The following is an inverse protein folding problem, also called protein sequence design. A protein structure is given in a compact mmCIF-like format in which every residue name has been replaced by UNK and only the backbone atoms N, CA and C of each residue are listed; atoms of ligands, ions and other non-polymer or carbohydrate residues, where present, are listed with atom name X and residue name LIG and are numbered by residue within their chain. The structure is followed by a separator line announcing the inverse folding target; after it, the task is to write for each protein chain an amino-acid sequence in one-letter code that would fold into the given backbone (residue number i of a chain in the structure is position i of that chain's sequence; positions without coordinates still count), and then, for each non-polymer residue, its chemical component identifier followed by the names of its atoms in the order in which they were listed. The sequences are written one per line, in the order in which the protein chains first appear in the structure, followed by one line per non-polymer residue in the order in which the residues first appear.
data_IF_568679582612
#
_entry.id   IF_568679582612
#
_cell.length_a   1.000
_cell.length_b   1.000
_cell.length_c   1.000
_cell.angle_alpha   90.00
_cell.angle_beta   90.00
_cell.angle_gamma   90.00
#
_symmetry.space_group_name_H-M   'P 1'
#
loop_
_entity.id
_entity.type
_entity.pdbx_description
1 polymer ?
#
# COMPACT_ATOMS: atom_id res chain seq x y z
N UNK A 1 -12.24 -28.27 0.39
CA UNK A 1 -11.46 -27.06 1.46
C UNK A 1 -12.00 -25.87 1.20
N UNK A 2 -11.83 -24.85 2.21
CA UNK A 2 -12.51 -23.26 2.01
C UNK A 2 -11.09 -22.44 2.38
N UNK A 3 -11.39 -21.49 1.22
CA UNK A 3 -10.87 -20.49 0.90
C UNK A 3 -11.00 -19.12 1.68
N UNK A 4 -10.59 -18.89 2.85
CA UNK A 4 -11.64 -17.42 2.79
C UNK A 4 -10.42 -16.02 2.55
N UNK A 5 -10.98 -15.20 1.90
CA UNK A 5 -10.17 -13.94 1.33
C UNK A 5 -11.05 -12.95 1.98
N UNK A 6 -10.05 -11.55 1.84
CA UNK A 6 -11.12 -10.30 1.77
C UNK A 6 -11.83 -10.18 0.65
N UNK A 7 -12.99 -9.43 0.42
CA UNK A 7 -13.92 -9.81 -1.03
C UNK A 7 -12.70 -9.23 -2.10
N UNK A 8 -13.69 -9.68 -3.18
CA UNK A 8 -13.03 -9.23 -4.46
C UNK A 8 -12.95 -7.50 -5.01
N UNK A 9 -12.32 -7.22 -5.21
CA UNK A 9 -12.09 -5.91 -5.96
C UNK A 9 -10.93 -5.58 -6.84
N UNK A 10 -11.35 -4.28 -8.06
CA UNK A 10 -10.64 -4.15 -9.15
C UNK A 10 -10.52 -5.06 -10.29
N UNK A 11 -11.64 -6.01 -10.13
CA UNK A 11 -12.07 -7.21 -11.36
C UNK A 11 -10.84 -8.46 -10.54
N UNK A 12 -9.99 -8.61 -9.51
CA UNK A 12 -9.22 -9.41 -8.74
C UNK A 12 -10.18 -10.06 -7.72
N UNK A 13 -9.69 -11.75 -7.48
CA UNK A 13 -10.53 -12.01 -6.54
C UNK A 13 -10.27 -11.84 -5.09
N UNK A 14 -9.23 -10.77 -4.78
CA UNK A 14 -9.23 -10.22 -3.52
C UNK A 14 -8.87 -8.72 -3.38
N UNK A 15 -9.38 -7.47 -2.78
CA UNK A 15 -8.45 -6.71 -2.60
C UNK A 15 -6.92 -6.41 -2.10
N UNK A 16 -6.88 -8.28 -1.42
CA UNK A 16 -5.73 -8.31 -0.64
C UNK A 16 -4.48 -9.36 -1.64
N UNK A 17 -3.19 -8.69 -1.50
CA UNK A 17 -2.16 -9.34 -1.82
C UNK A 17 -1.95 -10.66 -1.88
N UNK A 18 -1.23 -11.24 -0.55
CA UNK A 18 -1.15 -12.50 0.01
C UNK A 18 -2.87 -13.13 -0.64
N UNK A 19 -4.02 -12.67 -0.10
CA UNK A 19 -5.07 -13.36 -0.84
C UNK A 19 -4.76 -13.77 -2.36
N UNK A 20 -4.76 -12.84 -3.24
CA UNK A 20 -5.14 -13.33 -4.58
C UNK A 20 -3.42 -14.46 -5.25
N UNK A 21 -2.61 -14.02 -4.37
CA UNK A 21 -1.10 -15.19 -4.65
C UNK A 21 -1.93 -16.45 -4.09
N UNK A 22 -2.52 -16.47 -2.96
CA UNK A 22 -3.40 -17.70 -2.60
C UNK A 22 -4.17 -18.38 -3.86
N UNK A 23 -5.11 -17.74 -4.16
CA UNK A 23 -6.10 -17.67 -4.62
C UNK A 23 -5.53 -18.69 -6.61
N UNK A 24 -3.87 -18.00 -6.48
CA UNK A 24 -3.41 -18.16 -7.56
C UNK A 24 -2.63 -19.97 -7.58
N UNK A 25 -1.96 -19.75 -6.13
CA UNK A 25 -1.16 -20.87 -5.73
C UNK A 25 -2.32 -22.34 -5.41
N UNK A 26 -3.77 -21.97 -5.26
CA UNK A 26 -4.66 -23.06 -5.42
C UNK A 26 -5.29 -23.50 -6.89
N UNK A 27 -5.45 -22.39 -7.68
CA UNK A 27 -5.24 -23.08 -9.14
C UNK A 27 -4.61 -23.34 -9.93
N UNK A 28 -2.98 -23.12 -9.66
CA UNK A 28 -1.58 -23.66 -9.97
C UNK A 28 -1.88 -24.79 -9.43
N UNK A 29 -1.56 -26.05 -8.88
CA UNK A 29 -1.87 -26.62 -7.88
C UNK A 29 -3.17 -27.80 -8.72
N UNK A 30 -3.46 -27.38 -9.10
CA UNK A 30 -5.13 -27.94 -10.17
C UNK A 30 -6.13 -28.13 -9.06
N UNK A 31 -6.07 -27.68 -7.88
CA UNK A 31 -6.79 -28.55 -6.53
C UNK A 31 -8.18 -27.95 -7.47
N UNK A 32 -9.66 -29.09 -7.73
CA UNK A 32 -10.73 -28.72 -8.04
C UNK A 32 -12.02 -28.52 -6.93
N UNK A 33 -11.36 -29.36 -5.57
CA UNK A 33 -12.46 -29.43 -5.04
C UNK A 33 -12.32 -28.51 -3.42
N UNK A 34 -12.20 -26.98 -4.43
CA UNK A 34 -12.02 -25.53 -3.30
C UNK A 34 -13.36 -24.70 -3.56
N UNK A 35 -13.20 -23.79 -2.04
CA UNK A 35 -14.43 -23.12 -2.45
C UNK A 35 -13.85 -21.71 -2.12
N UNK A 36 -13.65 -20.21 -2.94
CA UNK A 36 -13.48 -19.18 -2.27
C UNK A 36 -14.65 -18.75 -1.82
N UNK A 37 -14.24 -17.99 -0.58
CA UNK A 37 -15.72 -17.72 0.57
C UNK A 37 -15.09 -16.04 1.29
N UNK A 38 -15.88 -15.09 0.22
CA UNK A 38 -15.33 -13.61 1.00
C UNK A 38 -15.43 -13.51 2.26
N UNK A 39 -14.55 -12.75 3.29
CA UNK A 39 -14.90 -12.52 4.24
C UNK A 39 -14.40 -11.51 4.75
N UNK A 40 -15.19 -10.93 5.72
CA UNK A 40 -14.51 -9.63 6.45
C UNK A 40 -13.78 -9.68 7.40
N UNK A 41 -13.90 -10.92 8.30
CA UNK A 41 -13.77 -11.25 9.52
C UNK A 41 -11.71 -11.85 9.54
N UNK A 42 -11.29 -10.61 9.99
CA UNK A 42 -9.66 -11.18 10.00
C UNK A 42 -9.13 -11.27 10.89
N UNK A 43 -9.75 -11.74 12.23
CA UNK A 43 -9.57 -11.97 13.22
C UNK A 43 -8.18 -13.21 13.60
N UNK A 44 -8.43 -14.42 12.84
CA UNK A 44 -6.99 -15.00 12.68
C UNK A 44 -6.22 -14.65 11.39
N UNK A 45 -6.48 -13.82 10.95
CA UNK A 45 -5.45 -13.48 9.65
C UNK A 45 -5.99 -14.17 8.37
N UNK A 46 -6.09 -13.17 7.16
CA UNK A 46 -6.69 -13.47 6.29
C UNK A 46 -4.65 -13.47 5.14
N UNK A 47 -4.98 -14.35 4.32
CA UNK A 47 -5.92 -15.73 3.62
C UNK A 47 -5.91 -16.78 4.59
N UNK A 48 -6.97 -17.15 4.52
CA UNK A 48 -7.44 -18.23 5.72
C UNK A 48 -7.47 -20.05 5.18
N UNK A 49 -6.90 -20.70 4.97
CA UNK A 49 -7.47 -21.64 4.86
C UNK A 49 -8.11 -22.71 5.76
N UNK A 50 -9.21 -23.21 5.35
CA UNK A 50 -9.50 -24.06 6.15
C UNK A 50 -9.71 -25.75 5.19
N UNK A 51 -9.16 -26.78 5.84
CA UNK A 51 -9.12 -28.31 5.13
C UNK A 51 -10.06 -28.91 5.37
N UNK A 52 -10.38 -30.05 4.63
CA UNK A 52 -11.65 -30.98 5.02
C UNK A 52 -11.72 -31.77 6.23
N UNK A 53 -10.85 -32.10 7.06
CA UNK A 53 -10.88 -31.89 8.58
C UNK A 53 -10.79 -31.28 9.45
N UNK A 54 -11.12 -29.71 9.33
CA UNK A 54 -11.50 -28.91 10.07
C UNK A 54 -9.95 -28.35 10.52
N UNK A 55 -8.76 -28.26 10.20
CA UNK A 55 -7.78 -27.61 10.35
C UNK A 55 -7.73 -26.41 9.61
N UNK A 56 -7.52 -25.12 10.61
CA UNK A 56 -7.42 -23.82 9.90
C UNK A 56 -6.01 -23.23 10.29
N UNK A 57 -5.79 -22.80 8.54
CA UNK A 57 -4.26 -22.32 8.67
C UNK A 57 -4.19 -21.28 8.24
N UNK A 58 -3.41 -20.04 8.31
CA UNK A 58 -3.54 -18.26 7.95
C UNK A 58 -2.49 -18.09 7.41
N UNK A 59 -1.98 -17.41 6.45
CA UNK A 59 -1.12 -16.71 5.91
C UNK A 59 -0.27 -17.32 5.10
N UNK A 60 -0.06 -16.15 3.70
CA UNK A 60 0.55 -17.10 2.58
C UNK A 60 1.66 -18.08 2.71
N UNK A 61 2.61 -17.67 3.11
CA UNK A 61 3.60 -18.79 3.73
C UNK A 61 3.19 -20.33 4.53
N UNK A 62 2.17 -19.48 5.40
CA UNK A 62 1.54 -21.36 6.00
C UNK A 62 0.99 -21.95 4.99
N UNK A 63 0.52 -21.67 4.61
CA UNK A 63 -0.65 -22.20 3.47
C UNK A 63 0.00 -23.32 2.56
N UNK A 64 1.40 -22.11 1.89
CA UNK A 64 2.19 -23.08 0.92
C UNK A 64 3.43 -24.03 1.64
N UNK A 65 3.45 -23.92 2.72
CA UNK A 65 4.31 -24.75 3.32
C UNK A 65 2.73 -26.19 3.89
N UNK A 66 2.05 -25.90 4.18
CA UNK A 66 1.11 -27.08 4.62
C UNK A 66 0.85 -27.99 3.13
N UNK A 67 0.57 -26.92 1.83
CA UNK A 67 0.36 -27.29 0.55
C UNK A 67 1.18 -28.29 0.03
N UNK A 68 2.23 -28.48 0.57
CA UNK A 68 3.51 -28.87 -0.06
C UNK A 68 4.44 -28.12 -1.00
N UNK A 69 4.29 -26.70 -1.02
CA UNK A 69 4.66 -26.21 -2.64
C UNK A 69 5.49 -25.10 -1.77
N UNK A 70 6.25 -25.29 -0.70
CA UNK A 70 7.41 -24.92 -0.51
C UNK A 70 8.43 -25.05 -0.96
N UNK A 71 8.78 -24.33 -1.96
CA UNK A 71 10.18 -25.51 -2.89
C UNK A 71 11.29 -24.62 -1.92
N UNK A 72 12.18 -25.64 -1.35
CA UNK A 72 13.50 -25.46 -0.92
C UNK A 72 14.71 -24.81 -1.69
N UNK A 73 14.66 -23.32 -2.13
CA UNK A 73 15.27 -22.77 -2.25
C UNK A 73 15.58 -21.16 -1.30
N UNK A 74 16.94 -21.19 -0.72
CA UNK A 74 16.83 -19.95 -0.15
C UNK A 74 16.79 -18.74 -1.00
N UNK A 75 17.12 -18.71 -1.90
CA UNK A 75 17.00 -17.62 -3.06
C UNK A 75 15.56 -17.22 -3.13
N UNK A 76 14.15 -18.36 -3.18
CA UNK A 76 13.12 -18.11 -3.10
C UNK A 76 12.30 -17.35 -1.78
N UNK A 77 13.12 -18.09 -0.53
CA UNK A 77 12.47 -17.45 0.20
C UNK A 77 13.31 -15.81 0.74
N UNK A 78 14.36 -15.90 0.08
CA UNK A 78 14.73 -14.33 0.33
C UNK A 78 14.06 -13.34 -1.03
N UNK A 79 13.76 -13.61 -1.95
CA UNK A 79 12.65 -13.15 -3.44
C UNK A 79 11.03 -13.11 -2.59
N UNK A 80 10.79 -14.26 -1.80
CA UNK A 80 9.43 -13.21 -1.38
C UNK A 80 9.24 -12.65 -0.09
N UNK A 81 10.64 -12.37 0.64
CA UNK A 81 10.39 -11.17 2.17
C UNK A 81 10.95 -10.43 1.26
N UNK A 82 11.41 -9.96 0.17
CA UNK A 82 11.68 -9.08 -0.90
C UNK A 82 10.66 -8.12 -1.19
N UNK A 83 9.91 -9.00 -1.48
CA UNK A 83 8.17 -9.00 -2.42
C UNK A 83 7.35 -8.39 -1.17
N UNK A 84 7.10 -8.85 -0.07
CA UNK A 84 6.27 -9.11 0.90
C UNK A 84 6.59 -7.77 1.85
N UNK A 85 7.57 -7.34 1.81
CA UNK A 85 8.28 -5.86 2.06
C UNK A 85 8.06 -4.70 1.28
N UNK A 86 8.65 -5.24 0.35
CA UNK A 86 8.74 -4.20 -0.76
C UNK A 86 8.01 -3.79 -1.86
N UNK A 87 7.15 -4.53 -2.27
CA UNK A 87 5.91 -4.46 -2.92
C UNK A 87 4.77 -4.03 -1.85
N UNK A 88 4.73 -5.09 -0.62
CA UNK A 88 3.92 -4.08 0.15
C UNK A 88 3.95 -2.30 0.57
N UNK A 89 4.99 -2.06 0.73
CA UNK A 89 5.26 -0.99 1.07
C UNK A 89 5.00 0.08 0.00
N UNK A 90 5.23 -0.52 -1.52
CA UNK A 90 4.78 0.34 -2.73
C UNK A 90 3.07 0.45 -2.73
N UNK A 91 2.45 -0.69 -2.24
CA UNK A 91 0.50 -0.92 -2.44
C UNK A 91 0.34 -0.14 -1.36
N UNK A 92 1.10 -0.07 -0.06
CA UNK A 92 0.45 1.11 0.70
C UNK A 92 0.64 2.36 0.95
N UNK A 93 1.45 3.00 0.22
CA UNK A 93 1.67 4.25 -0.43
C UNK A 93 0.16 4.67 -1.48
N UNK A 94 0.15 3.55 -2.62
CA UNK A 94 -0.87 3.97 -3.91
C UNK A 94 -1.99 3.56 -3.34
N UNK A 95 -2.48 2.52 -2.55
CA UNK A 95 -3.62 2.52 -1.82
C UNK A 95 -4.47 3.00 -1.12
N UNK A 96 -3.62 2.88 -0.19
CA UNK A 96 -4.17 3.95 1.22
C UNK A 96 -3.70 5.24 1.88
N UNK A 97 -2.72 5.63 1.56
CA UNK A 97 -1.86 6.79 1.99
C UNK A 97 -1.58 8.15 1.15
N UNK A 98 -2.41 7.72 -0.25
CA UNK A 98 -2.60 8.38 -1.44
C UNK A 98 -4.14 8.89 -1.12
N UNK A 99 -4.60 10.26 -0.53
CA UNK A 99 -5.74 10.42 -0.66
C UNK A 99 -6.37 10.14 -1.67
N UNK A 100 -6.32 10.83 -2.68
CA UNK A 100 -7.21 10.55 -4.02
C UNK A 100 -7.54 9.48 -4.31
N UNK A 101 -6.00 8.31 -4.31
CA UNK A 101 -6.67 6.67 -4.70
C UNK A 101 -7.35 5.80 -3.22
N UNK A 102 -7.24 6.68 -1.89
CA UNK A 102 -8.03 6.17 -0.83
C UNK A 102 -9.43 6.06 -1.03
N UNK A 103 -9.45 7.02 -1.63
CA UNK A 103 -11.28 7.37 -2.19
C UNK A 103 -11.55 6.58 -2.46
N UNK A 104 -10.60 6.04 -3.61
CA UNK A 104 -11.38 4.55 -4.67
C UNK A 104 -11.24 3.43 -3.83
N UNK A 105 -10.47 3.35 -3.39
CA UNK A 105 -9.83 1.87 -2.22
C UNK A 105 -11.26 1.55 -1.26
N UNK A 106 -11.24 2.76 -0.88
CA UNK A 106 -12.98 2.94 0.46
C UNK A 106 -14.02 2.79 -0.25
N UNK A 107 -14.33 3.42 -1.63
CA UNK A 107 -14.89 2.90 -2.60
C UNK A 107 -15.44 1.48 -3.00
N UNK A 108 -14.09 0.36 -3.22
CA UNK A 108 -14.12 -0.44 -3.59
C UNK A 108 -14.44 -1.54 -2.30
N UNK A 109 -14.48 -0.84 -0.95
CA UNK A 109 -14.56 -1.65 0.59
C UNK A 109 -15.85 -1.88 0.92
N UNK A 110 -16.56 -0.48 0.70
CA UNK A 110 -17.78 -0.48 0.41
C UNK A 110 -18.96 -1.41 -0.32
N UNK A 111 -18.19 -1.89 -1.70
CA UNK A 111 -18.96 -2.86 -2.41
C UNK A 111 -18.84 -4.03 -1.56
N UNK A 112 -17.61 -4.47 -0.73
CA UNK A 112 -17.24 -5.95 -0.07
C UNK A 112 -18.18 -5.91 1.09
N UNK A 113 -17.65 -5.29 1.95
CA UNK A 113 -18.08 -5.16 3.10
C UNK A 113 -19.59 -5.02 3.91
N UNK A 114 -20.27 -5.17 4.98
CA UNK A 114 -20.84 -4.88 5.62
C UNK A 114 -21.05 -3.18 6.16
N UNK A 115 -22.59 -3.09 6.30
CA UNK A 115 -22.74 -1.25 6.31
C UNK A 115 -21.53 -1.03 7.65
N UNK A 116 -21.52 -1.75 8.91
CA UNK A 116 -20.71 -0.95 10.34
C UNK A 116 -19.20 -1.30 10.00
N UNK A 117 -19.25 -2.18 9.54
CA UNK A 117 -17.63 -2.91 9.46
C UNK A 117 -17.03 -1.91 7.73
N UNK A 118 -17.38 -1.34 7.54
CA UNK A 118 -17.14 0.38 6.52
C UNK A 118 -16.29 0.96 7.28
N UNK A 119 -17.10 1.52 8.92
CA UNK A 119 -16.31 2.23 9.63
C UNK A 119 -15.27 2.52 10.71
N UNK A 120 -14.40 0.75 9.89
CA UNK A 120 -13.71 0.38 10.95
C UNK A 120 -12.19 -0.39 10.47
N UNK A 121 -12.75 -1.29 9.36
CA UNK A 121 -11.62 -1.68 8.59
C UNK A 121 -10.64 -1.15 7.82
N UNK A 122 -11.16 -0.28 6.66
CA UNK A 122 -10.24 0.29 5.65
C UNK A 122 -9.81 1.50 7.23
N UNK A 123 -10.47 2.65 7.73
CA UNK A 123 -9.63 3.42 8.57
C UNK A 123 -8.64 2.57 9.25
N UNK A 124 -8.75 1.44 9.48
CA UNK A 124 -7.74 0.79 10.87
C UNK A 124 -6.20 0.00 9.44
N UNK A 125 -6.82 -0.36 8.57
CA UNK A 125 -6.07 -0.99 7.07
C UNK A 125 -5.16 0.91 6.82
N UNK A 126 -5.47 1.62 6.87
CA UNK A 126 -5.20 2.71 6.23
C UNK A 126 -3.99 3.63 7.41
N UNK A 127 -4.70 3.46 8.52
CA UNK A 127 -3.66 4.08 9.80
C UNK A 127 -2.71 2.97 10.15
N UNK A 128 -2.70 1.72 9.77
CA UNK A 128 -1.54 0.71 9.30
C UNK A 128 -0.52 0.79 8.69
N UNK A 129 -1.00 1.55 7.02
CA UNK A 129 -0.36 1.45 5.99
C UNK A 129 0.43 2.66 6.21
N UNK A 130 -0.18 3.76 6.92
CA UNK A 130 0.82 5.06 7.41
C UNK A 130 1.36 4.80 8.50
N UNK A 131 1.46 3.93 8.88
CA UNK A 131 2.51 3.51 10.18
C UNK A 131 3.43 2.89 9.90
N UNK A 132 3.51 1.74 8.44
CA UNK A 132 4.47 1.49 7.92
C UNK A 132 5.33 2.64 7.19
N UNK A 133 5.14 3.27 6.47
CA UNK A 133 5.32 4.10 5.50
C UNK A 133 5.62 5.51 5.85
N UNK A 134 5.82 6.14 7.77
CA UNK A 134 6.14 6.76 8.09
C UNK A 134 7.14 7.80 7.84
N UNK A 135 7.83 6.55 7.79
CA UNK A 135 9.87 6.75 8.19
C UNK A 135 10.43 7.31 6.63
N UNK A 136 9.27 7.18 5.29
CA UNK A 136 9.97 7.40 4.02
C UNK A 136 9.99 8.73 3.69
N UNK A 137 8.78 10.17 5.00
CA UNK A 137 9.01 10.90 4.64
C UNK A 137 7.88 11.87 3.59
N UNK A 138 6.70 10.63 3.10
CA UNK A 138 5.68 10.83 2.15
C UNK A 138 4.38 11.73 2.45
N UNK A 139 4.73 12.20 3.80
CA UNK A 139 3.59 12.37 4.89
C UNK A 139 2.66 13.34 3.75
N UNK A 140 3.25 14.11 2.66
CA UNK A 140 2.81 15.33 1.86
C UNK A 140 2.32 14.76 0.48
N UNK A 141 1.85 13.59 0.33
CA UNK A 141 0.56 13.12 0.10
C UNK A 141 -0.55 13.01 0.17
N UNK A 142 -0.66 12.42 1.40
CA UNK A 142 -1.55 12.91 1.81
C UNK A 142 -2.55 14.23 2.82
N UNK A 143 -2.80 14.74 2.03
CA UNK A 143 -3.85 16.33 2.06
C UNK A 143 -4.36 15.93 2.84
N UNK A 144 -4.59 15.23 3.55
CA UNK A 144 -5.36 15.07 5.19
C UNK A 144 -4.91 15.16 6.37
N UNK A 145 -3.14 15.20 6.02
CA UNK A 145 -2.30 15.69 7.18
C UNK A 145 -2.39 17.29 7.58
N UNK A 146 -2.60 18.38 6.70
CA UNK A 146 -2.43 19.88 6.59
C UNK A 146 -3.67 20.40 7.60
N UNK A 147 -4.44 19.18 8.14
CA UNK A 147 -5.74 19.54 8.96
C UNK A 147 -5.75 19.03 10.30
N UNK A 148 -4.73 18.09 10.42
CA UNK A 148 -4.40 17.75 12.37
C UNK A 148 -3.06 18.88 12.27
N UNK A 149 -2.14 19.13 11.57
CA UNK A 149 -0.72 20.49 11.50
C UNK A 149 -1.60 21.17 12.37
N UNK A 150 -3.15 21.97 11.34
CA UNK A 150 -3.19 23.62 12.15
C UNK A 150 -3.89 23.06 13.44
N UNK A 151 -4.47 22.40 14.12
CA UNK A 151 -5.14 22.31 15.08
C UNK A 151 -4.17 22.87 16.70
N UNK A 152 -2.54 22.66 16.26
CA UNK A 152 -1.87 22.34 17.36
C UNK A 152 -1.24 23.79 17.17
N UNK A 153 -1.48 24.81 16.69
CA UNK A 153 -1.34 26.50 16.74
C UNK A 153 -1.51 27.21 17.04
N UNK A 154 -2.26 27.41 18.53
CA UNK A 154 -2.33 28.27 19.24
C UNK A 154 -1.90 29.78 18.83
N UNK A 155 -2.65 30.32 18.61
CA UNK A 155 -2.03 31.95 18.25
C UNK A 155 -2.14 32.44 19.43
N UNK A 156 -0.97 33.12 19.56
CA UNK A 156 -0.53 34.13 20.43
C UNK A 156 -0.44 35.33 19.84
N UNK A 157 -1.29 35.67 20.23
CA UNK A 157 -1.96 36.96 20.01
C UNK A 157 -1.65 38.07 21.22
N UNK A 158 -0.11 38.44 21.12
CA UNK A 158 0.17 39.51 22.17
C UNK A 158 0.58 40.70 21.02
N UNK A 159 -0.25 41.76 20.98
CA UNK A 159 -0.23 43.03 20.68
C UNK A 159 -0.28 44.07 21.71
N UNK A 160 1.12 44.99 21.73
CA UNK A 160 0.49 46.16 22.07
C UNK A 160 2.18 47.07 21.63
N UNK A 161 2.04 48.27 20.77
CA UNK A 161 2.64 49.41 20.70
C UNK A 161 4.10 49.20 20.13
N UNK A 162 4.61 50.02 18.61
CA UNK A 162 5.50 50.87 18.25
C UNK A 162 4.71 50.79 16.77
N UNK A 163 3.97 51.79 16.23
CA UNK A 163 3.72 52.33 15.30
C UNK A 163 4.84 52.70 14.19
N UNK A 164 5.87 53.66 14.80
CA UNK A 164 6.88 53.71 13.69
C UNK A 164 8.04 52.80 13.09
N UNK A 165 8.14 51.70 13.71
CA UNK A 165 8.99 50.75 13.54
C UNK A 165 8.02 49.65 13.03
N UNK A 166 6.70 50.04 12.51
CA UNK A 166 5.72 49.04 11.94
C UNK A 166 5.95 49.06 10.79
N UNK A 167 6.20 50.33 10.27
CA UNK A 167 6.24 50.86 8.53
C UNK A 167 7.32 50.04 7.98
N UNK A 168 8.40 50.43 8.40
CA UNK A 168 9.52 49.84 8.32
C UNK A 168 9.84 48.49 8.13
N UNK A 169 9.59 47.63 9.18
CA UNK A 169 9.44 46.50 9.35
C UNK A 169 8.09 45.41 8.34
N UNK A 170 6.97 46.60 8.34
CA UNK A 170 6.22 46.40 6.97
C UNK A 170 6.44 46.40 5.68
N UNK A 171 7.21 47.18 5.27
CA UNK A 171 7.83 47.32 4.05
C UNK A 171 8.95 46.10 4.09
N UNK A 172 9.77 45.80 5.23
CA UNK A 172 10.95 44.59 5.28
C UNK A 172 9.67 43.37 4.89
N UNK A 173 8.66 43.12 5.49
CA UNK A 173 7.68 42.13 5.72
C UNK A 173 6.73 41.77 4.44
N UNK A 174 7.03 43.02 3.78
CA UNK A 174 5.62 43.39 2.43
C UNK A 174 6.43 42.80 1.45
N UNK A 175 7.92 42.54 1.45
CA UNK A 175 8.71 41.44 0.03
C UNK A 175 8.58 40.19 1.14
N UNK A 176 8.32 39.57 1.55
CA UNK A 176 7.97 38.37 2.43
C UNK A 176 6.52 38.17 1.87
N UNK A 177 5.55 39.09 1.57
CA UNK A 177 3.96 39.27 1.48
C UNK A 177 3.69 39.16 0.06
N UNK A 178 4.71 40.10 -0.89
CA UNK A 178 4.67 39.51 -2.67
C UNK A 178 4.89 37.97 -2.66
N UNK A 179 4.23 37.80 -3.85
CA UNK A 179 4.17 36.47 -4.07
C UNK A 179 5.76 35.93 -4.62
N UNK A 180 6.70 35.24 -4.14
CA UNK A 180 8.08 34.98 -4.73
C UNK A 180 7.72 34.72 -6.22
N UNK A 181 8.51 35.23 -7.08
CA UNK A 181 8.56 34.25 -8.21
C UNK A 181 9.07 32.62 -8.19
N UNK A 182 8.09 31.83 -8.59
CA UNK A 182 8.45 30.61 -8.62
C UNK A 182 10.01 30.38 -9.09
N UNK A 183 10.82 30.20 -8.61
CA UNK A 183 12.01 29.59 -8.67
C UNK A 183 12.25 28.31 -8.74
N UNK A 184 13.15 27.15 -10.04
CA UNK A 184 12.94 25.72 -9.96
C UNK A 184 13.39 25.34 -8.61
N UNK A 185 14.00 25.94 -7.49
CA UNK A 185 13.69 25.22 -6.35
C UNK A 185 12.66 25.63 -5.78
N UNK A 186 11.87 26.55 -5.45
CA UNK A 186 10.34 26.67 -4.62
C UNK A 186 9.37 25.83 -5.70
N UNK A 187 9.06 25.45 -6.73
CA UNK A 187 8.58 24.51 -7.76
C UNK A 187 8.87 23.06 -6.78
N UNK A 188 10.41 22.52 -6.73
CA UNK A 188 11.16 21.38 -6.54
C UNK A 188 10.47 21.09 -4.65
N UNK A 189 10.50 21.90 -4.49
CA UNK A 189 9.79 22.80 -2.81
C UNK A 189 8.22 22.47 -2.89
N UNK A 190 7.87 22.24 -3.57
CA UNK A 190 6.33 21.67 -3.29
C UNK A 190 6.37 20.22 -2.76
N UNK A 191 5.68 20.34 -1.53
CA UNK A 191 5.75 19.10 -1.20
C UNK A 191 5.00 17.64 -1.96
N UNK A 192 4.54 18.48 -3.32
CA UNK A 192 3.49 17.34 -3.95
C UNK A 192 4.62 16.88 -5.36
N UNK A 193 5.26 17.64 -5.79
CA UNK A 193 6.53 17.25 -6.47
C UNK A 193 7.60 16.14 -5.87
N UNK A 194 8.10 16.91 -4.77
CA UNK A 194 8.89 15.99 -3.89
C UNK A 194 8.65 14.64 -3.69
N UNK A 195 7.58 14.38 -3.35
CA UNK A 195 6.48 13.32 -3.05
C UNK A 195 6.77 12.41 -4.29
N UNK A 196 6.49 12.77 -5.16
CA UNK A 196 6.62 11.65 -6.75
C UNK A 196 7.76 11.80 -6.94
N UNK A 197 9.04 12.41 -7.04
CA UNK A 197 10.30 11.78 -7.03
C UNK A 197 10.51 10.87 -6.22
N UNK A 198 10.12 10.72 -5.15
CA UNK A 198 10.46 9.61 -3.73
C UNK A 198 9.78 8.80 -4.40
N UNK A 199 8.53 8.75 -4.63
CA UNK A 199 7.73 7.31 -5.16
C UNK A 199 8.56 6.63 -6.16
N UNK A 200 8.62 8.01 -7.24
CA UNK A 200 9.69 7.11 -8.72
C UNK A 200 10.96 6.17 -8.31
N UNK A 201 11.63 7.18 -6.91
CA UNK A 201 12.78 6.49 -6.57
C UNK A 201 12.79 5.02 -5.46
N UNK A 202 11.69 4.67 -5.01
CA UNK A 202 10.90 3.99 -4.15
C UNK A 202 10.94 2.56 -5.50
N UNK A 203 9.95 2.91 -6.48
CA UNK A 203 9.72 2.52 -6.88
C UNK A 203 10.79 1.81 -8.05
N UNK A 204 12.05 2.69 -8.37
CA UNK A 204 12.88 2.06 -9.03
C UNK A 204 13.89 0.88 -8.26
N UNK A 205 13.97 1.40 -7.15
CA UNK A 205 15.03 0.38 -6.15
C UNK A 205 13.62 -0.73 -5.80
N UNK A 206 12.83 -0.73 -5.87
CA UNK A 206 11.84 -1.79 -6.26
C UNK A 206 12.12 -2.74 -7.28
N UNK A 207 11.69 -2.06 -8.46
CA UNK A 207 11.64 -2.92 -9.90
C UNK A 207 12.54 -3.39 -10.53
N UNK A 208 13.57 -2.39 -10.12
CA UNK A 208 15.50 -2.49 -10.81
C UNK A 208 15.80 -3.77 -10.34
N UNK A 209 15.83 -4.04 -8.91
CA UNK A 209 16.48 -5.75 -8.24
C UNK A 209 15.36 -6.47 -8.70
N UNK A 210 14.32 -5.81 -9.11
CA UNK A 210 13.20 -7.20 -9.39
C UNK A 210 13.42 -7.20 -10.70
N UNK A 211 13.47 -6.93 -11.59
CA UNK A 211 13.94 -7.03 -13.11
C UNK A 211 15.36 -7.64 -13.32
N UNK A 212 16.40 -7.63 -12.44
CA UNK A 212 17.63 -8.03 -12.53
C UNK A 212 18.09 -9.38 -11.85
N UNK A 213 16.43 -10.16 -11.03
CA UNK A 213 16.32 -11.35 -10.18
C UNK A 213 15.34 -12.06 -11.67
N UNK A 214 14.02 -11.39 -12.53
CA UNK A 214 13.80 -12.55 -13.45
C UNK A 214 15.16 -12.72 -14.66
N UNK A 215 16.35 -12.16 -14.90
CA UNK A 215 16.66 -12.69 -16.30
C UNK A 215 17.56 -13.84 -15.90
N UNK A 216 17.56 -14.94 -15.06
CA UNK A 216 18.38 -15.50 -14.64
C UNK A 216 17.86 -16.78 -13.41
N UNK A 217 17.04 -16.87 -13.46
CA UNK A 217 16.56 -17.87 -12.29
C UNK A 217 15.45 -18.51 -13.13
N UNK A 218 15.04 -20.11 -12.10
CA UNK A 218 14.18 -20.89 -12.25
C UNK A 218 12.71 -20.20 -11.87
N UNK A 219 13.13 -19.05 -11.11
CA UNK A 219 11.72 -18.62 -10.57
C UNK A 219 11.25 -17.58 -11.60
N UNK A 220 9.62 -17.03 -11.50
CA UNK A 220 9.18 -15.97 -12.33
C UNK A 220 9.21 -16.01 -13.95
N UNK A 221 10.04 -16.68 -15.06
CA UNK A 221 10.51 -17.13 -16.07
C UNK A 221 10.88 -18.43 -16.55
N UNK A 222 10.82 -19.08 -15.36
CA UNK A 222 11.37 -20.97 -15.54
C UNK A 222 9.78 -21.45 -16.44
N UNK A 223 10.63 -22.95 -16.45
CA UNK A 223 9.24 -23.85 -16.91
C UNK A 223 8.21 -23.58 -16.22
N UNK A 224 8.32 -23.67 -15.03
CA UNK A 224 7.48 -24.12 -13.93
C UNK A 224 7.16 -23.53 -12.84
N UNK A 225 6.44 -23.08 -12.74
CA UNK A 225 5.78 -21.54 -11.72
C UNK A 225 5.91 -22.30 -10.19
N UNK A 226 6.06 -21.11 -9.41
CA UNK A 226 6.59 -21.38 -7.79
C UNK A 226 5.72 -20.97 -7.28
N UNK A 227 5.93 -21.15 -5.93
CA UNK A 227 4.92 -20.33 -5.09
C UNK A 227 5.31 -19.14 -4.55
N UNK A 228 6.43 -18.62 -5.19
CA UNK A 228 6.77 -17.09 -5.12
C UNK A 228 6.03 -16.47 -6.25
N UNK A 229 6.15 -17.38 -7.07
CA UNK A 229 5.46 -16.48 -8.75
C UNK A 229 4.25 -16.14 -8.49
N UNK A 230 3.26 -17.09 -7.96
CA UNK A 230 1.98 -16.46 -7.25
C UNK A 230 1.78 -16.12 -6.17
N UNK A 231 2.65 -15.21 -5.41
CA UNK A 231 3.17 -14.29 -4.47
C UNK A 231 3.47 -13.36 -5.38
N UNK A 232 4.30 -13.15 -6.21
CA UNK A 232 4.97 -11.61 -6.94
C UNK A 232 3.47 -11.70 -7.92
N UNK A 233 2.71 -12.32 -8.35
CA UNK A 233 1.26 -12.02 -9.29
C UNK A 233 0.18 -11.35 -8.13
N UNK A 234 0.03 -11.79 -7.08
CA UNK A 234 -0.68 -11.30 -6.49
C UNK A 234 -0.19 -10.08 -6.21
N UNK A 235 1.05 -9.13 -5.88
CA UNK A 235 1.01 -8.12 -5.41
C UNK A 235 1.14 -7.40 -6.51
N UNK A 236 1.77 -7.68 -8.09
CA UNK A 236 1.84 -6.99 -9.30
C UNK A 236 0.51 -6.89 -9.74
N UNK A 237 -0.48 -8.06 -10.02
CA UNK A 237 -1.96 -7.38 -9.85
C UNK A 237 -2.14 -6.46 -9.31
N UNK A 238 -2.09 -6.19 -8.02
CA UNK A 238 -3.28 -5.04 -7.29
C UNK A 238 -1.98 -3.45 -8.03
N UNK A 239 -0.84 -3.70 -8.13
CA UNK A 239 -0.27 -2.69 -8.70
C UNK A 239 -0.83 -2.31 -10.43
N UNK A 240 -1.29 -3.16 -11.10
CA UNK A 240 -1.62 -2.92 -12.26
C UNK A 240 -2.53 -2.47 -12.97
N UNK A 241 -3.88 -3.39 -12.06
CA UNK A 241 -5.32 -3.44 -12.04
C UNK A 241 -6.27 -2.69 -11.87
N UNK A 242 -6.23 -2.14 -10.11
CA UNK A 242 -6.96 -0.72 -10.21
C UNK A 242 -6.41 0.41 -10.81
N UNK A 243 -7.37 0.97 -11.40
CA UNK A 243 -7.66 2.43 -12.22
C UNK A 243 -7.29 2.90 -11.59
N UNK A 244 -6.29 4.09 -10.55
CA UNK A 244 -6.20 5.15 -9.82
C UNK A 244 -6.39 6.18 -10.44
N UNK A 245 -6.57 7.42 -9.46
CA UNK A 245 -6.50 8.79 -10.25
C UNK A 245 -5.04 9.45 -10.38
N UNK A 246 -4.34 9.01 -9.60
CA UNK A 246 -2.76 9.05 -9.33
C UNK A 246 -2.39 7.97 -9.69
N UNK A 247 -2.12 7.38 -10.85
CA UNK A 247 -1.14 6.89 -11.41
C UNK A 247 0.31 6.98 -11.67
#
# INVERSE_FOLDING_TARGET
MELFVLGPAFGLPSIDAECIATVALLRFLDRKDWLLIPTHDDREGLPLLVSGSGQRICGFKNITRHLGADQKAGDGTALASFLERGAQTLLDISLYVSFENYSTTRSAFTQILPWHTNYILPPRLRAAARARTDHLGISSIDVDNVHEDLSGRTSSVDGMGKEQAFEVEAQKRASLLLPRKDTLRSLLQKPQHSAVFKLHALADNFFGPLQDMLGGKDFLQGADMTSVDCLACGYLALMLYPKMPQD
#
